data_IF_442350616144
#
_entry.id   IF_442350616144
#
_cell.length_a   1.000
_cell.length_b   1.000
_cell.length_c   1.000
_cell.angle_alpha   90.00
_cell.angle_beta   90.00
_cell.angle_gamma   90.00
#
_symmetry.space_group_name_H-M   'P 1'
#
loop_
_entity.id
_entity.type
_entity.pdbx_description
1 polymer ?
#
# COMPACT_ATOMS: atom_id res chain seq x y z
N UNK A 1 -37.61 16.94 43.78
CA UNK A 1 -36.73 16.00 44.10
C UNK A 1 -35.63 16.58 43.78
N UNK A 2 -34.16 15.65 43.98
CA UNK A 2 -32.82 16.17 44.47
C UNK A 2 -32.05 16.16 42.74
N UNK A 3 -31.49 17.70 42.18
CA UNK A 3 -29.77 17.64 41.96
C UNK A 3 -29.13 18.11 41.84
N UNK A 4 -27.83 18.71 42.57
CA UNK A 4 -27.05 19.81 42.72
C UNK A 4 -26.02 19.90 40.90
N UNK A 5 -26.10 21.08 40.71
CA UNK A 5 -24.16 21.28 40.69
C UNK A 5 -24.28 22.83 40.32
N UNK A 6 -23.85 23.42 40.68
CA UNK A 6 -22.54 25.09 40.46
C UNK A 6 -23.28 25.62 39.51
N UNK A 7 -23.48 27.19 39.69
CA UNK A 7 -22.50 28.93 38.93
C UNK A 7 -21.62 28.89 38.73
N UNK A 8 -21.53 29.47 37.66
CA UNK A 8 -21.19 30.57 37.65
C UNK A 8 -21.40 31.38 36.38
N UNK A 9 -21.91 32.64 36.06
CA UNK A 9 -22.24 33.13 35.43
C UNK A 9 -21.33 34.95 34.51
N UNK A 10 -21.25 34.81 33.00
CA UNK A 10 -20.81 35.89 32.65
C UNK A 10 -20.86 37.19 32.83
N UNK A 11 -20.54 38.31 32.40
CA UNK A 11 -20.09 38.89 30.80
C UNK A 11 -19.03 39.49 30.32
N UNK A 12 -19.41 40.91 29.26
CA UNK A 12 -18.16 41.48 28.19
C UNK A 12 -18.31 42.63 28.64
N UNK A 13 -17.10 43.96 27.52
CA UNK A 13 -17.62 43.86 26.31
C UNK A 13 -16.51 45.00 25.56
N UNK A 14 -16.18 45.41 24.39
CA UNK A 14 -15.90 46.63 23.93
C UNK A 14 -14.37 46.61 22.87
N UNK A 15 -14.27 47.30 22.03
CA UNK A 15 -14.59 48.03 21.30
C UNK A 15 -14.35 48.26 20.10
N UNK A 16 -14.54 48.45 18.70
CA UNK A 16 -13.92 49.22 17.29
C UNK A 16 -12.80 49.45 16.78
N UNK A 17 -12.11 49.52 15.60
CA UNK A 17 -11.05 50.39 14.51
C UNK A 17 -11.08 49.94 13.63
N UNK A 18 -11.80 50.62 12.36
CA UNK A 18 -11.61 50.95 11.27
C UNK A 18 -10.62 50.74 10.08
N UNK A 19 -11.04 50.10 8.85
CA UNK A 19 -10.39 50.35 7.72
C UNK A 19 -9.06 49.94 7.20
N UNK A 20 -8.80 49.66 6.34
CA UNK A 20 -7.75 49.58 5.00
C UNK A 20 -6.39 49.94 5.37
N UNK A 21 -5.51 49.83 4.65
CA UNK A 21 -5.11 49.20 3.07
C UNK A 21 -4.07 48.16 2.49
N UNK A 22 -4.37 47.24 1.54
CA UNK A 22 -3.67 46.49 0.35
C UNK A 22 -1.85 47.41 0.27
N UNK A 23 -0.83 46.87 0.87
CA UNK A 23 0.51 46.06 0.00
C UNK A 23 1.45 45.45 0.13
N UNK A 24 1.85 44.73 -0.54
CA UNK A 24 3.16 43.77 -0.40
C UNK A 24 4.39 44.73 -0.27
N UNK A 25 5.44 44.54 0.42
CA UNK A 25 6.62 43.95 -0.02
C UNK A 25 7.49 42.79 0.60
N UNK A 26 7.88 41.85 -0.24
CA UNK A 26 8.82 41.57 0.13
C UNK A 26 10.30 41.74 1.19
N UNK A 27 11.10 40.60 1.35
CA UNK A 27 12.16 40.58 1.73
C UNK A 27 12.11 40.39 3.80
N UNK A 28 12.98 39.17 4.04
CA UNK A 28 13.77 38.00 4.31
C UNK A 28 12.98 36.76 4.96
N UNK A 29 13.37 35.87 4.70
CA UNK A 29 14.72 34.92 5.31
C UNK A 29 14.85 33.31 5.22
N UNK A 30 15.37 32.58 3.91
CA UNK A 30 16.49 31.87 3.95
C UNK A 30 15.78 30.81 4.75
N UNK A 31 15.62 29.81 3.90
CA UNK A 31 16.02 28.21 4.28
C UNK A 31 15.17 27.34 5.50
N UNK A 32 14.24 26.87 5.24
CA UNK A 32 13.42 25.40 5.96
C UNK A 32 12.43 24.96 4.85
N UNK A 33 12.11 24.28 4.39
CA UNK A 33 12.92 22.64 4.71
C UNK A 33 13.17 21.87 3.03
N UNK A 34 14.11 21.79 2.23
CA UNK A 34 13.96 20.92 1.20
C UNK A 34 14.22 19.47 2.33
N UNK A 35 13.54 18.91 2.46
CA UNK A 35 13.54 16.93 2.45
C UNK A 35 12.59 16.77 2.67
N UNK A 36 11.51 16.41 1.58
CA UNK A 36 10.20 15.21 2.01
C UNK A 36 10.20 14.66 0.99
N UNK A 37 11.07 14.11 0.16
CA UNK A 37 11.05 13.14 -0.69
C UNK A 37 12.22 11.75 -0.94
N UNK A 38 12.69 11.65 0.71
CA UNK A 38 13.94 10.43 0.45
C UNK A 38 13.65 9.75 1.72
N UNK A 39 12.92 9.69 2.90
CA UNK A 39 13.12 8.55 3.74
C UNK A 39 11.48 7.60 3.59
N UNK A 40 11.30 6.92 2.85
CA UNK A 40 10.50 5.93 2.96
C UNK A 40 10.91 4.45 2.17
N UNK A 41 11.89 4.64 1.45
CA UNK A 41 12.43 3.07 0.74
C UNK A 41 13.69 2.70 1.44
N UNK A 42 14.54 2.80 2.49
CA UNK A 42 15.67 2.43 2.56
C UNK A 42 15.17 1.47 4.23
N UNK A 43 14.29 1.50 4.57
CA UNK A 43 14.27 0.14 6.11
C UNK A 43 13.42 -0.49 5.80
N UNK A 44 13.25 -0.95 5.07
CA UNK A 44 12.18 -2.55 4.65
C UNK A 44 13.16 -3.45 4.00
N UNK A 45 14.16 -3.58 3.75
CA UNK A 45 14.84 -4.34 2.93
C UNK A 45 15.80 -5.66 4.06
N UNK A 46 16.05 -4.92 5.19
CA UNK A 46 17.23 -5.95 6.05
C UNK A 46 16.41 -6.74 7.07
N UNK A 47 14.89 -7.00 7.56
CA UNK A 47 14.28 -6.90 8.60
C UNK A 47 13.08 -8.48 8.07
N UNK A 48 13.16 -8.27 6.31
CA UNK A 48 12.55 -9.25 6.21
C UNK A 48 12.91 -11.01 5.80
N UNK A 49 13.86 -11.19 5.41
CA UNK A 49 14.35 -12.26 5.13
C UNK A 49 14.53 -13.06 6.03
N UNK A 50 14.71 -12.90 7.57
CA UNK A 50 14.82 -13.77 7.93
C UNK A 50 13.39 -14.58 9.07
N UNK A 51 12.55 -14.03 8.65
CA UNK A 51 10.76 -14.84 8.89
C UNK A 51 10.08 -15.14 8.11
N UNK A 52 10.14 -14.67 6.97
CA UNK A 52 9.68 -14.86 5.55
C UNK A 52 9.67 -17.02 5.17
N UNK A 53 10.37 -17.20 5.50
CA UNK A 53 11.37 -18.91 5.18
C UNK A 53 10.49 -19.80 6.09
N UNK A 54 9.93 -19.40 7.06
CA UNK A 54 9.35 -20.48 7.37
C UNK A 54 7.76 -20.73 7.45
N UNK A 55 7.08 -19.70 6.89
CA UNK A 55 5.86 -19.45 6.71
C UNK A 55 5.21 -19.36 5.16
N UNK A 56 6.39 -19.83 4.07
CA UNK A 56 6.35 -20.25 2.49
C UNK A 56 6.14 -21.55 2.28
N UNK A 57 6.21 -22.65 2.71
CA UNK A 57 6.37 -23.62 2.88
C UNK A 57 5.27 -24.28 2.42
N UNK A 58 3.68 -23.79 2.37
CA UNK A 58 2.83 -24.93 1.92
C UNK A 58 1.83 -23.50 1.02
N UNK A 59 2.69 -22.95 -0.04
CA UNK A 59 2.12 -22.50 -1.23
C UNK A 59 1.34 -23.53 -1.88
N UNK A 60 0.14 -23.39 -2.11
CA UNK A 60 -0.78 -24.16 -3.14
C UNK A 60 -0.29 -24.02 -4.16
N UNK A 61 -0.83 -25.35 -4.90
CA UNK A 61 -0.42 -25.58 -6.47
C UNK A 61 -0.97 -24.36 -7.57
N UNK A 62 -2.29 -23.76 -6.63
CA UNK A 62 -2.88 -22.63 -7.70
C UNK A 62 -2.03 -21.40 -7.67
N UNK A 63 -1.21 -21.12 -6.38
CA UNK A 63 -0.30 -19.86 -6.62
C UNK A 63 1.22 -20.28 -7.33
N UNK A 64 1.62 -21.27 -7.22
CA UNK A 64 2.97 -21.90 -8.39
C UNK A 64 2.09 -21.34 -9.37
N UNK A 65 0.89 -22.13 -9.73
CA UNK A 65 1.25 -22.23 -11.08
C UNK A 65 0.20 -20.36 -11.67
N UNK A 66 0.01 -19.63 -10.80
CA UNK A 66 -0.18 -17.95 -10.95
C UNK A 66 1.04 -17.60 -11.15
N UNK A 67 2.54 -18.01 -10.41
CA UNK A 67 3.75 -17.62 -10.17
C UNK A 67 4.52 -17.92 -11.62
N UNK A 68 4.44 -18.99 -11.87
CA UNK A 68 4.78 -19.15 -13.14
C UNK A 68 4.42 -18.51 -14.92
N UNK A 69 2.98 -17.97 -14.63
CA UNK A 69 2.08 -17.17 -15.57
C UNK A 69 2.97 -15.93 -15.49
N UNK A 70 3.13 -15.62 -14.52
CA UNK A 70 3.70 -13.97 -14.65
C UNK A 70 5.06 -13.68 -15.14
N UNK A 71 4.79 -12.92 -16.41
CA UNK A 71 5.84 -12.37 -16.90
C UNK A 71 5.68 -11.07 -17.09
N UNK A 72 6.69 -10.27 -16.75
CA UNK A 72 6.53 -8.86 -16.12
C UNK A 72 5.55 -8.34 -15.66
N UNK A 73 4.64 -7.17 -15.96
CA UNK A 73 3.51 -6.98 -15.65
C UNK A 73 2.40 -7.06 -16.35
N UNK A 74 1.33 -8.12 -15.53
CA UNK A 74 0.11 -8.61 -16.20
C UNK A 74 -0.83 -8.19 -15.57
N UNK A 75 -2.30 -8.17 -16.32
CA UNK A 75 -3.69 -7.47 -15.54
C UNK A 75 -3.97 -9.48 -15.38
N UNK A 76 -4.96 -8.33 -14.05
CA UNK A 76 -6.06 -9.39 -13.42
C UNK A 76 -6.50 -10.72 -14.73
N UNK A 77 -6.82 -10.14 -15.79
CA UNK A 77 -7.53 -10.95 -17.01
C UNK A 77 -6.71 -11.50 -17.86
N UNK A 78 -5.38 -10.79 -18.04
CA UNK A 78 -4.42 -11.85 -18.56
C UNK A 78 -4.07 -13.06 -17.47
N UNK A 79 -3.49 -13.06 -16.61
CA UNK A 79 -3.73 -13.82 -15.80
C UNK A 79 -4.89 -14.60 -15.46
N UNK A 80 -5.87 -14.43 -15.79
CA UNK A 80 -6.94 -15.16 -15.53
C UNK A 80 -7.14 -15.94 -16.42
N UNK A 81 -6.69 -15.76 -18.08
CA UNK A 81 -6.95 -16.01 -19.10
C UNK A 81 -5.96 -17.45 -19.55
N UNK A 82 -4.43 -17.03 -19.29
CA UNK A 82 -3.40 -17.87 -19.35
C UNK A 82 -3.57 -18.49 -18.30
N UNK A 83 -4.14 -18.63 -17.32
CA UNK A 83 -4.76 -19.88 -16.24
C UNK A 83 -5.89 -20.82 -16.82
N UNK A 84 -6.40 -20.06 -18.38
CA UNK A 84 -7.88 -20.69 -18.33
C UNK A 84 -8.93 -21.19 -17.61
N UNK A 85 -8.98 -19.86 -16.32
CA UNK A 85 -9.88 -20.15 -15.57
C UNK A 85 -11.42 -19.08 -15.61
N UNK A 86 -12.11 -19.31 -15.90
CA UNK A 86 -13.54 -18.73 -15.98
C UNK A 86 -14.25 -18.48 -14.99
N UNK A 87 -13.72 -18.58 -13.97
CA UNK A 87 -14.67 -18.03 -12.47
C UNK A 87 -13.37 -17.19 -11.73
N UNK A 88 -13.65 -15.66 -12.00
CA UNK A 88 -13.36 -14.50 -11.75
C UNK A 88 -13.14 -14.71 -10.17
N UNK A 89 -13.71 -14.79 -9.14
CA UNK A 89 -14.14 -15.22 -7.58
C UNK A 89 -13.14 -16.11 -6.86
N UNK A 90 -13.17 -17.14 -7.90
CA UNK A 90 -12.24 -18.74 -7.39
C UNK A 90 -11.25 -17.92 -7.99
N UNK A 91 -10.75 -17.39 -9.19
CA UNK A 91 -9.28 -17.09 -9.58
C UNK A 91 -8.78 -16.07 -8.26
N UNK A 92 -9.59 -14.92 -7.71
CA UNK A 92 -9.21 -14.24 -6.75
C UNK A 92 -8.83 -14.52 -5.18
N UNK A 93 -9.67 -15.76 -4.87
CA UNK A 93 -9.45 -16.61 -3.71
C UNK A 93 -8.47 -17.49 -3.53
N UNK A 94 -8.26 -18.18 -4.66
CA UNK A 94 -7.32 -19.34 -4.33
C UNK A 94 -6.04 -18.80 -5.36
N UNK A 95 -6.06 -18.16 -5.55
CA UNK A 95 -4.74 -18.17 -6.60
C UNK A 95 -3.98 -16.20 -6.03
N UNK A 96 -4.84 -15.19 -6.36
CA UNK A 96 -4.52 -13.84 -6.60
C UNK A 96 -3.83 -13.38 -4.62
N UNK A 97 -4.94 -13.62 -4.10
CA UNK A 97 -4.78 -12.91 -2.65
C UNK A 97 -3.87 -14.08 -1.94
N UNK A 98 -3.85 -15.00 -2.25
CA UNK A 98 -2.79 -16.28 -1.21
C UNK A 98 -1.46 -15.59 -1.95
N UNK A 99 -1.10 -15.38 -2.97
CA UNK A 99 0.06 -14.98 -3.30
C UNK A 99 0.51 -13.59 -2.93
N UNK A 100 -0.62 -12.26 -3.31
CA UNK A 100 -0.54 -11.04 -2.54
C UNK A 100 0.01 -11.03 -1.09
N UNK A 101 -0.88 -12.28 -0.22
CA UNK A 101 -0.69 -12.26 0.92
C UNK A 101 0.71 -13.04 1.54
N UNK A 102 1.19 -14.00 0.69
CA UNK A 102 2.31 -14.43 0.81
C UNK A 102 4.01 -13.03 0.22
N UNK A 103 3.23 -12.36 -0.04
CA UNK A 103 4.59 -11.24 -0.56
C UNK A 103 5.20 -11.89 -1.79
N UNK A 104 4.75 -12.70 -2.55
CA UNK A 104 5.58 -13.68 -3.81
C UNK A 104 4.82 -12.55 -5.25
N UNK A 105 4.15 -11.70 -5.17
CA UNK A 105 3.34 -11.21 -6.42
C UNK A 105 3.31 -9.83 -5.59
N UNK A 106 3.10 -8.45 -5.89
CA UNK A 106 2.58 -6.91 -5.62
C UNK A 106 1.93 -6.54 -6.28
N UNK A 107 1.24 -5.42 -6.25
CA UNK A 107 0.54 -4.87 -7.21
C UNK A 107 1.37 -3.45 -7.48
N UNK A 108 1.32 -2.69 -9.10
CA UNK A 108 1.89 -1.99 -9.56
C UNK A 108 0.91 -0.67 -9.02
N UNK A 109 -0.27 -0.54 -8.40
CA UNK A 109 -0.62 1.00 -8.50
C UNK A 109 -1.44 0.49 -6.70
N UNK A 110 -0.75 0.21 -5.71
CA UNK A 110 -1.16 0.00 -4.15
C UNK A 110 -2.29 0.72 -3.44
N UNK A 111 -2.05 2.18 -3.74
CA UNK A 111 -2.93 3.57 -3.28
C UNK A 111 -3.99 3.40 -3.86
N UNK A 112 -4.07 2.60 -5.34
CA UNK A 112 -5.42 2.64 -6.06
C UNK A 112 -5.75 1.12 -6.54
N UNK A 113 -6.59 0.69 -5.29
CA UNK A 113 -6.21 -1.08 -5.29
C UNK A 113 -7.57 -1.53 -6.69
N UNK A 114 -8.32 -0.85 -6.74
CA UNK A 114 -9.37 -0.60 -8.08
C UNK A 114 -9.31 -0.41 -9.56
N UNK A 115 -7.63 0.10 -9.21
CA UNK A 115 -7.42 0.70 -11.03
C UNK A 115 -7.80 0.24 -11.83
N UNK A 116 -8.88 0.73 -12.81
CA UNK A 116 -8.35 -0.07 -14.31
C UNK A 116 -7.07 -0.11 -14.89
N UNK A 117 -5.86 0.26 -14.54
CA UNK A 117 -4.59 0.23 -14.79
C UNK A 117 -3.77 -0.70 -14.15
N UNK A 118 -4.54 -1.37 -13.00
CA UNK A 118 -4.07 -2.13 -11.85
C UNK A 118 -3.15 -3.38 -12.60
N UNK A 119 -1.86 -3.24 -12.31
CA UNK A 119 -1.16 -4.78 -13.19
C UNK A 119 -0.76 -5.68 -11.64
N UNK A 120 0.05 -6.91 -11.98
CA UNK A 120 0.66 -7.27 -11.14
C UNK A 120 1.80 -8.15 -11.12
N UNK A 121 2.91 -8.00 -10.74
CA UNK A 121 4.36 -8.46 -11.11
C UNK A 121 4.68 -9.43 -9.90
N UNK A 122 5.84 -10.27 -10.25
CA UNK A 122 6.63 -10.72 -9.30
C UNK A 122 7.32 -10.28 -8.51
N UNK A 123 7.61 -10.23 -7.06
CA UNK A 123 8.71 -9.88 -5.83
C UNK A 123 9.94 -10.17 -6.24
N UNK A 124 11.06 -10.46 -5.59
CA UNK A 124 12.50 -10.58 -5.64
C UNK A 124 12.34 -12.00 -4.91
N UNK A 125 11.08 -12.22 -4.03
CA UNK A 125 10.54 -13.16 -2.89
C UNK A 125 9.76 -14.38 -4.02
N UNK A 126 8.99 -13.81 -4.72
CA UNK A 126 8.19 -14.62 -5.75
C UNK A 126 9.20 -14.92 -6.67
N UNK A 127 10.64 -14.55 -7.12
CA UNK A 127 11.36 -14.91 -8.48
C UNK A 127 12.24 -16.13 -7.51
N UNK A 128 12.82 -15.67 -6.64
CA UNK A 128 13.55 -17.05 -5.41
C UNK A 128 12.94 -18.03 -5.11
N UNK A 129 11.46 -18.08 -4.54
CA UNK A 129 10.60 -18.97 -4.51
C UNK A 129 10.32 -20.06 -5.80
N UNK A 130 10.30 -19.33 -7.36
CA UNK A 130 9.73 -20.19 -8.13
C UNK A 130 11.29 -21.27 -8.40
N UNK A 131 12.03 -20.50 -8.67
CA UNK A 131 13.13 -21.02 -8.81
C UNK A 131 13.41 -21.99 -7.78
N UNK A 132 13.68 -21.80 -7.30
CA UNK A 132 13.92 -22.96 -5.74
C UNK A 132 12.38 -24.68 -5.81
N UNK A 133 11.42 -24.16 -6.37
CA UNK A 133 10.66 -25.36 -6.79
C UNK A 133 10.83 -25.88 -7.69
N UNK A 134 11.18 -25.24 -9.00
CA UNK A 134 11.53 -25.88 -10.21
C UNK A 134 12.41 -26.52 -9.98
N UNK A 135 13.22 -26.68 -8.72
CA UNK A 135 14.48 -27.61 -8.17
C UNK A 135 14.20 -28.95 -7.42
N UNK A 136 12.75 -29.20 -7.07
CA UNK A 136 12.28 -30.65 -6.37
C UNK A 136 12.30 -31.48 -7.72
N UNK A 137 13.08 -32.28 -7.42
CA UNK A 137 12.95 -34.48 -8.18
C UNK A 137 11.47 -34.67 -8.10
#
# INVERSE_FOLDING_TARGET
MQMVLRLSWRPLPFGVLRQTPHKSPQVTDQVTDQVTDQVTDQVTDQVTDQVTDQVTDQVSREVFRLLESLKGEMTRSELQDILGLKHQPHFRKAYLRPALNAGLIEQTIPEKPNSRLQRYRLTAAGQQWVKHQGRQP
#
